data_IF_234293593410
#
_entry.id   IF_234293593410
#
_cell.length_a   1.000
_cell.length_b   1.000
_cell.length_c   1.000
_cell.angle_alpha   90.00
_cell.angle_beta   90.00
_cell.angle_gamma   90.00
#
_symmetry.space_group_name_H-M   'P 1'
#
loop_
_entity.id
_entity.type
_entity.pdbx_description
1 polymer ?
#
# COMPACT_ATOMS: atom_id res chain seq x y z
N UNK A 1 9.28 -30.06 5.20
CA UNK A 1 9.24 -29.25 4.46
C UNK A 1 7.77 -28.12 5.19
N UNK A 2 7.94 -26.94 6.22
CA UNK A 2 6.67 -26.82 6.58
C UNK A 2 6.35 -25.46 6.36
N UNK A 3 5.13 -25.33 6.21
CA UNK A 3 4.08 -24.50 5.74
C UNK A 3 4.05 -23.60 6.99
N UNK A 4 3.95 -22.07 6.58
CA UNK A 4 4.32 -21.04 7.73
C UNK A 4 3.01 -19.88 7.20
N UNK A 5 2.20 -19.76 7.92
CA UNK A 5 0.88 -18.69 7.35
C UNK A 5 1.03 -17.71 8.29
N UNK A 6 0.81 -16.83 8.12
CA UNK A 6 0.32 -15.37 8.93
C UNK A 6 -1.04 -15.08 8.53
N UNK A 7 -1.69 -14.35 9.86
CA UNK A 7 -2.56 -13.87 9.49
C UNK A 7 -2.97 -12.66 10.62
N UNK A 8 -3.86 -11.58 10.43
CA UNK A 8 -3.66 -10.28 10.93
C UNK A 8 -5.27 -10.43 10.88
N UNK A 9 -6.30 -9.90 11.59
CA UNK A 9 -7.31 -9.07 11.62
C UNK A 9 -7.45 -7.71 11.08
N UNK A 10 -8.14 -7.39 10.41
CA UNK A 10 -8.60 -5.82 9.66
C UNK A 10 -6.90 -5.90 8.68
N UNK A 11 -6.74 -6.65 7.44
CA UNK A 11 -5.25 -6.78 6.58
C UNK A 11 -5.02 -5.33 6.38
N UNK A 12 -4.36 -4.84 7.13
CA UNK A 12 -3.68 -3.49 6.66
C UNK A 12 -2.85 -3.25 5.75
N UNK A 13 -2.55 -3.46 4.60
CA UNK A 13 -1.38 -3.44 3.60
C UNK A 13 -1.25 -1.76 3.78
N UNK A 14 0.09 -1.55 3.97
CA UNK A 14 0.85 0.04 4.15
C UNK A 14 1.66 -0.41 2.62
N UNK A 15 1.45 0.39 1.55
CA UNK A 15 2.30 0.30 0.62
C UNK A 15 3.17 1.81 1.23
N UNK A 16 4.91 2.07 0.50
CA UNK A 16 5.80 2.74 0.68
C UNK A 16 5.67 3.50 -0.92
N UNK A 17 5.43 4.47 -1.49
CA UNK A 17 5.77 5.08 -2.26
C UNK A 17 6.34 6.82 -2.55
N UNK A 18 7.03 6.85 -3.93
CA UNK A 18 7.53 8.13 -3.74
C UNK A 18 6.28 9.23 -4.02
N UNK A 19 6.20 9.70 -3.93
CA UNK A 19 5.02 11.15 -3.88
C UNK A 19 6.13 12.32 -5.18
N UNK A 20 5.37 12.69 -6.17
CA UNK A 20 5.47 13.39 -6.79
C UNK A 20 4.19 14.33 -7.41
N UNK A 21 4.45 15.83 -6.78
CA UNK A 21 3.42 16.57 -7.19
C UNK A 21 3.51 17.52 -8.55
N UNK A 22 2.73 17.28 -9.64
CA UNK A 22 2.68 18.17 -10.52
C UNK A 22 3.18 19.68 -10.65
N UNK A 23 4.28 19.59 -11.49
CA UNK A 23 4.52 20.90 -11.41
C UNK A 23 4.28 21.88 -12.58
N UNK A 24 4.11 22.94 -12.63
CA UNK A 24 3.40 24.05 -13.29
C UNK A 24 1.76 24.28 -13.18
N UNK A 25 1.03 23.47 -12.71
CA UNK A 25 -0.31 23.01 -12.54
C UNK A 25 -0.75 24.29 -11.09
N UNK A 26 -1.56 25.19 -11.44
CA UNK A 26 -1.71 25.65 -10.42
C UNK A 26 -3.21 25.25 -9.26
N UNK A 27 -2.76 25.57 -7.92
CA UNK A 27 -3.52 24.23 -7.54
C UNK A 27 -3.72 22.72 -7.86
N UNK A 28 -2.88 22.19 -7.60
CA UNK A 28 -2.83 20.74 -8.00
C UNK A 28 -3.68 19.85 -6.69
N UNK A 29 -4.79 19.17 -7.32
CA UNK A 29 -5.98 18.42 -6.54
C UNK A 29 -5.27 16.70 -6.14
N UNK A 30 -4.77 16.03 -7.38
CA UNK A 30 -4.01 15.30 -6.65
C UNK A 30 -2.22 15.34 -7.38
N UNK A 31 -1.51 14.34 -6.68
CA UNK A 31 -0.38 13.81 -6.57
C UNK A 31 -0.01 12.63 -6.95
N UNK A 32 1.09 12.34 -7.52
CA UNK A 32 1.62 11.22 -7.96
C UNK A 32 1.86 10.17 -7.08
N UNK A 33 1.92 9.09 -7.28
CA UNK A 33 2.33 7.69 -6.52
C UNK A 33 2.97 6.81 -7.49
N UNK A 34 4.51 6.75 -7.22
CA UNK A 34 5.54 5.93 -7.99
C UNK A 34 6.01 5.06 -7.46
N UNK A 35 6.27 4.10 -7.56
CA UNK A 35 6.82 2.44 -7.52
C UNK A 35 8.24 2.54 -7.96
N UNK A 36 9.03 1.50 -7.59
CA UNK A 36 10.33 0.87 -8.26
C UNK A 36 9.71 0.08 -9.08
N UNK A 37 10.57 0.17 -10.21
CA UNK A 37 10.25 -0.49 -11.79
C UNK A 37 10.96 -2.10 -11.66
N UNK A 38 11.27 -2.28 -11.13
CA UNK A 38 11.17 -4.19 -10.69
C UNK A 38 13.08 -4.27 -10.84
N UNK A 39 13.88 -3.61 -10.57
CA UNK A 39 15.88 -4.25 -10.34
C UNK A 39 16.37 -2.62 -10.28
N UNK A 40 17.70 -2.96 -9.87
CA UNK A 40 18.83 -2.15 -10.06
C UNK A 40 18.84 -1.27 -11.22
N UNK A 41 18.46 0.12 -11.21
CA UNK A 41 18.24 1.23 -12.58
C UNK A 41 16.94 1.19 -13.49
N UNK A 42 15.70 0.32 -12.77
CA UNK A 42 15.15 0.56 -13.61
C UNK A 42 14.22 1.87 -12.71
N UNK A 43 14.21 3.13 -13.86
CA UNK A 43 13.15 4.16 -13.27
C UNK A 43 11.69 3.80 -12.53
N UNK A 44 11.96 4.43 -11.66
CA UNK A 44 10.31 4.78 -11.05
C UNK A 44 9.37 4.96 -11.75
N UNK A 45 8.35 4.24 -11.63
CA UNK A 45 6.85 4.19 -12.63
C UNK A 45 5.54 4.97 -11.98
N UNK A 46 4.51 5.26 -12.33
CA UNK A 46 3.51 5.54 -11.94
C UNK A 46 2.64 4.84 -11.70
N UNK A 47 2.14 4.41 -10.11
CA UNK A 47 1.02 3.23 -9.90
C UNK A 47 -0.09 3.90 -9.58
N UNK A 48 -0.57 5.32 -9.33
CA UNK A 48 -1.67 5.71 -8.81
C UNK A 48 -1.49 7.36 -8.69
N UNK A 49 -2.22 7.85 -7.89
CA UNK A 49 -2.38 9.14 -6.86
C UNK A 49 -3.32 9.31 -5.93
N UNK A 50 -3.14 10.26 -5.12
CA UNK A 50 -3.27 10.57 -4.04
C UNK A 50 -4.52 11.40 -4.01
N UNK A 51 -5.52 12.40 -2.73
CA UNK A 51 -5.78 13.88 -2.89
C UNK A 51 -4.38 14.22 -2.23
N UNK A 52 -4.28 15.76 -2.74
CA UNK A 52 -3.25 16.61 -1.94
C UNK A 52 -4.39 17.08 -0.86
N UNK A 53 -3.77 17.33 0.08
CA UNK A 53 -3.72 17.95 1.68
C UNK A 53 -3.20 19.16 1.73
N UNK A 54 -3.02 19.83 2.45
CA UNK A 54 -2.23 21.08 2.91
C UNK A 54 -0.98 20.26 3.61
N UNK A 55 -1.05 18.91 4.29
CA UNK A 55 0.05 18.59 4.97
C UNK A 55 0.86 17.49 3.46
N UNK A 56 -0.05 16.98 2.87
CA UNK A 56 0.21 15.88 2.04
C UNK A 56 1.27 16.84 1.05
N UNK A 57 0.92 18.29 0.44
CA UNK A 57 1.26 19.40 -0.22
C UNK A 57 3.29 19.52 0.07
N UNK A 58 3.47 19.66 1.23
CA UNK A 58 4.99 19.77 2.23
C UNK A 58 5.62 18.21 2.20
N UNK A 59 5.34 17.51 1.21
CA UNK A 59 5.76 16.02 0.88
C UNK A 59 6.68 15.85 -0.72
N UNK A 60 6.93 16.71 -1.21
CA UNK A 60 6.88 16.42 -2.53
C UNK A 60 8.45 16.22 -2.68
N UNK A 61 8.49 14.46 -3.65
CA UNK A 61 9.55 13.64 -3.48
C UNK A 61 10.22 12.73 -2.42
N UNK A 62 9.10 13.05 -1.46
CA UNK A 62 9.59 12.20 -0.43
C UNK A 62 9.10 10.22 -0.44
N UNK A 63 9.14 10.05 0.45
CA UNK A 63 8.88 8.35 0.20
C UNK A 63 7.97 8.69 1.48
N UNK A 64 6.89 8.24 1.44
CA UNK A 64 4.88 8.11 1.98
C UNK A 64 4.74 6.73 1.95
N UNK A 65 4.24 6.24 3.45
CA UNK A 65 3.59 5.40 3.35
C UNK A 65 1.81 5.64 2.97
N UNK A 66 1.56 4.66 2.44
CA UNK A 66 -0.03 5.11 2.18
C UNK A 66 -0.82 3.71 2.41
N UNK A 67 -2.19 3.94 2.57
CA UNK A 67 -2.78 2.26 2.65
C UNK A 67 -4.26 2.83 1.44
N UNK A 68 -4.70 1.38 1.39
CA UNK A 68 -5.75 1.43 0.30
C UNK A 68 -6.59 1.15 0.82
N UNK A 69 -8.05 2.07 0.52
CA UNK A 69 -9.34 1.95 1.11
C UNK A 69 -10.26 2.72 0.58
N UNK A 70 -11.46 2.79 0.41
CA UNK A 70 -12.25 2.74 -0.52
C UNK A 70 -12.36 3.36 -2.18
N UNK A 71 -10.93 2.46 -2.42
CA UNK A 71 -10.74 2.64 -4.21
C UNK A 71 -9.61 3.54 -4.03
N UNK A 72 -9.47 4.26 -2.95
CA UNK A 72 -8.31 5.54 -2.96
C UNK A 72 -7.38 5.18 -2.09
N UNK A 73 -6.07 6.13 -1.88
CA UNK A 73 -4.82 5.54 -1.44
C UNK A 73 -4.88 7.11 -0.58
N UNK A 74 -5.09 6.64 0.85
CA UNK A 74 -4.82 7.41 1.93
C UNK A 74 -3.47 7.56 2.47
N UNK A 75 -3.03 8.64 2.68
CA UNK A 75 -1.56 9.14 3.72
C UNK A 75 -1.45 8.15 4.81
N UNK A 76 -0.62 7.97 5.46
CA UNK A 76 -0.18 7.35 6.27
C UNK A 76 1.05 8.23 7.35
N UNK A 77 2.28 8.24 6.78
CA UNK A 77 3.16 8.77 6.98
C UNK A 77 4.27 9.42 6.60
N UNK A 78 5.17 9.81 6.76
CA UNK A 78 6.49 10.24 5.91
C UNK A 78 7.15 8.87 6.36
N UNK A 79 8.26 8.58 5.29
CA UNK A 79 9.33 7.24 5.72
C UNK A 79 10.51 8.34 5.68
N UNK A 80 11.13 8.78 6.95
CA UNK A 80 12.59 9.00 6.85
C UNK A 80 13.54 8.02 6.64
N UNK A 81 13.44 6.65 7.20
CA UNK A 81 14.29 5.47 7.11
C UNK A 81 14.57 5.48 5.40
N UNK A 82 13.76 5.92 4.74
CA UNK A 82 13.52 4.81 3.24
C UNK A 82 14.13 5.77 2.03
N UNK A 83 14.83 5.44 1.25
CA UNK A 83 15.75 6.11 -0.12
C UNK A 83 14.11 5.86 -0.93
N UNK A 84 13.93 4.68 -0.91
CA UNK A 84 13.44 4.29 -2.12
C UNK A 84 12.21 3.28 -2.16
N UNK A 85 11.05 3.64 -2.89
CA UNK A 85 9.59 3.73 -2.21
C UNK A 85 9.36 1.71 -2.55
N UNK A 86 8.34 0.42 -2.59
CA UNK A 86 8.16 -0.33 -2.79
C UNK A 86 7.93 -0.49 -4.03
N UNK A 87 8.70 -2.12 -4.79
CA UNK A 87 8.94 -1.85 -5.86
C UNK A 87 7.29 -2.54 -6.39
N UNK A 88 7.38 -2.71 -7.85
CA UNK A 88 5.74 -3.08 -8.43
C UNK A 88 5.36 -3.89 -7.20
N UNK A 89 6.14 -5.11 -8.23
CA UNK A 89 5.86 -6.66 -7.74
C UNK A 89 5.25 -6.58 -6.20
N UNK A 90 6.20 -5.90 -5.35
CA UNK A 90 5.53 -5.83 -3.50
C UNK A 90 4.07 -5.40 -3.84
N UNK A 91 3.88 -4.32 -4.34
CA UNK A 91 2.60 -3.73 -4.01
C UNK A 91 1.60 -4.30 -4.63
N UNK A 92 1.66 -5.00 -5.76
CA UNK A 92 0.89 -5.70 -6.09
C UNK A 92 0.41 -6.79 -5.68
N UNK A 93 1.20 -7.65 -5.12
CA UNK A 93 1.02 -8.55 -3.66
C UNK A 93 0.35 -8.10 -2.79
N UNK A 94 0.65 -6.97 -1.92
CA UNK A 94 -0.52 -6.18 -1.06
C UNK A 94 -1.84 -5.82 -1.24
N UNK A 95 -1.76 -5.71 -3.03
CA UNK A 95 -2.66 -5.52 -2.87
C UNK A 95 -3.90 -6.60 -3.58
N UNK A 96 -3.62 -7.49 -3.90
CA UNK A 96 -3.96 -9.11 -4.07
C UNK A 96 -4.16 -9.47 -2.57
N UNK A 97 -3.44 -9.28 -1.89
CA UNK A 97 -3.84 -9.83 0.03
C UNK A 97 -5.03 -9.48 0.56
N UNK A 98 -4.91 -7.97 0.03
CA UNK A 98 -6.06 -6.97 0.10
C UNK A 98 -7.84 -7.82 -0.07
N UNK A 99 -7.80 -8.17 -1.43
CA UNK A 99 -8.73 -8.40 -2.22
C UNK A 99 -8.79 -9.50 -1.76
N UNK A 100 -7.90 -10.69 -1.03
CA UNK A 100 -7.98 -12.45 -0.73
C UNK A 100 -8.43 -12.22 0.76
N UNK A 101 -8.23 -11.09 2.02
CA UNK A 101 -8.28 -10.66 2.94
C UNK A 101 -9.70 -12.27 3.73
N UNK A 102 -8.68 -12.94 4.43
CA UNK A 102 -9.71 -13.56 5.04
C UNK A 102 -10.97 -13.02 6.25
N UNK A 103 -11.68 -12.54 6.36
CA UNK A 103 -12.08 -12.13 7.69
C UNK A 103 -12.08 -13.27 9.10
N UNK A 104 -12.20 -12.39 10.17
CA UNK A 104 -11.86 -13.13 11.35
C UNK A 104 -13.29 -14.30 11.37
N UNK A 105 -14.60 -14.03 11.24
CA UNK A 105 -15.37 -15.24 11.29
C UNK A 105 -15.12 -16.00 10.04
N UNK A 106 -14.62 -15.74 9.10
CA UNK A 106 -14.93 -16.81 8.14
C UNK A 106 -13.56 -17.62 8.58
N UNK A 107 -12.21 -17.40 9.48
CA UNK A 107 -11.50 -17.98 10.50
C UNK A 107 -11.71 -18.82 11.10
N UNK A 108 -12.76 -18.11 12.08
CA UNK A 108 -13.26 -18.65 13.25
C UNK A 108 -14.36 -19.70 12.98
N UNK A 109 -15.11 -19.69 11.71
CA UNK A 109 -15.94 -21.16 11.30
C UNK A 109 -15.13 -22.08 11.02
N UNK A 110 -14.31 -21.73 10.31
CA UNK A 110 -13.37 -22.59 9.49
C UNK A 110 -12.36 -23.87 10.68
N UNK A 111 -12.09 -22.98 11.46
CA UNK A 111 -11.38 -23.30 13.17
C UNK A 111 -12.50 -24.24 13.54
N UNK A 112 -13.52 -24.32 13.90
CA UNK A 112 -14.51 -24.27 14.39
C UNK A 112 -14.94 -25.85 13.38
N UNK A 113 -15.13 -25.71 12.50
CA UNK A 113 -15.37 -26.56 11.32
C UNK A 113 -14.09 -27.86 11.70
N UNK A 114 -12.69 -27.59 11.55
CA UNK A 114 -11.56 -28.64 11.29
C UNK A 114 -11.51 -29.11 12.83
N UNK A 115 -12.20 -29.03 13.54
CA UNK A 115 -11.95 -29.25 14.98
C UNK A 115 -13.13 -30.02 15.54
N UNK A 116 -14.20 -30.75 14.07
CA UNK A 116 -15.49 -31.56 14.77
C UNK A 116 -16.09 -30.69 15.38
N UNK A 117 -16.56 -28.91 15.45
CA UNK A 117 -17.20 -28.34 16.38
C UNK A 117 -18.39 -28.09 16.30
N UNK A 118 -19.19 -28.71 15.24
CA UNK A 118 -20.43 -28.65 14.47
C UNK A 118 -21.01 -30.06 14.12
#
# INVERSE_FOLDING_TARGET
MFSLFQWQEGDIQECSFRLKIPNGVKEPKAGQLYVGGGGPHVQEIVHGQIALTEEIKKLDGCIIDCRYFDHQWLFIKQRHDRNYPNGRRSVMGKLAALEKAVSRDLLLTNLEKSKGLN
#
